data_IF_417432259201
#
_entry.id   IF_417432259201
#
_cell.length_a   1.000
_cell.length_b   1.000
_cell.length_c   1.000
_cell.angle_alpha   90.00
_cell.angle_beta   90.00
_cell.angle_gamma   90.00
#
_symmetry.space_group_name_H-M   'P 1'
#
loop_
_entity.id
_entity.type
_entity.pdbx_description
1 polymer ?
#
# COMPACT_ATOMS: atom_id res chain seq x y z
N UNK A 1 6.72 18.82 -30.25
CA UNK A 1 8.17 18.05 -30.17
C UNK A 1 9.28 18.92 -30.49
N UNK A 2 10.41 18.43 -29.38
CA UNK A 2 11.31 19.16 -28.89
C UNK A 2 10.86 20.39 -27.90
N UNK A 3 11.64 19.72 -26.33
CA UNK A 3 11.64 20.71 -25.29
C UNK A 3 12.11 19.63 -24.42
N UNK A 4 12.29 18.24 -24.27
CA UNK A 4 12.49 17.33 -23.27
C UNK A 4 13.75 16.80 -22.61
N UNK A 5 15.07 16.88 -23.34
CA UNK A 5 16.02 16.37 -23.63
C UNK A 5 17.47 17.10 -22.52
N UNK A 6 16.83 18.86 -22.24
CA UNK A 6 18.16 19.14 -21.75
C UNK A 6 17.98 20.03 -20.15
N UNK A 7 17.12 18.84 -19.78
CA UNK A 7 17.12 19.64 -17.80
C UNK A 7 17.78 18.65 -16.38
N UNK A 8 18.79 17.67 -17.59
CA UNK A 8 19.88 17.02 -16.66
C UNK A 8 20.96 16.86 -16.42
N UNK A 9 22.06 17.92 -15.81
CA UNK A 9 23.55 17.55 -15.52
C UNK A 9 23.58 16.49 -14.80
N UNK A 10 24.76 15.79 -15.77
CA UNK A 10 25.16 14.34 -15.64
C UNK A 10 26.59 14.94 -14.11
N UNK A 11 26.09 15.46 -13.06
CA UNK A 11 26.84 15.17 -11.82
C UNK A 11 25.84 14.55 -10.75
N UNK A 12 26.67 14.21 -9.87
CA UNK A 12 26.16 13.78 -8.85
C UNK A 12 25.48 12.04 -8.82
N UNK A 13 26.83 11.01 -9.08
CA UNK A 13 26.85 9.66 -8.48
C UNK A 13 26.97 10.20 -6.92
N UNK A 14 25.81 9.62 -6.63
CA UNK A 14 25.88 9.30 -4.90
C UNK A 14 25.77 7.61 -4.96
N UNK A 15 27.39 7.07 -4.14
CA UNK A 15 27.82 5.83 -3.94
C UNK A 15 26.35 5.07 -3.66
N UNK A 16 25.85 4.91 -4.17
CA UNK A 16 24.41 3.82 -3.33
C UNK A 16 25.52 2.35 -3.32
N UNK A 17 25.97 2.14 -2.27
CA UNK A 17 26.17 0.73 -1.30
C UNK A 17 25.22 0.09 -0.65
N UNK A 18 24.27 -1.19 -1.09
CA UNK A 18 23.40 -1.51 -0.28
C UNK A 18 23.25 -1.14 1.40
N UNK A 19 22.45 -0.07 1.47
CA UNK A 19 22.26 0.23 2.92
C UNK A 19 20.70 -0.42 3.28
N UNK A 20 20.88 -0.96 4.43
CA UNK A 20 19.22 -1.30 5.27
C UNK A 20 18.42 -0.06 5.94
N UNK A 21 17.33 -0.65 5.41
CA UNK A 21 16.01 0.41 5.74
C UNK A 21 15.99 0.81 6.30
N UNK A 22 16.84 1.05 8.00
CA UNK A 22 16.29 1.46 9.10
C UNK A 22 15.47 3.06 8.80
N UNK A 23 14.98 3.49 9.62
CA UNK A 23 13.89 5.02 9.46
C UNK A 23 15.45 5.95 9.73
N UNK A 24 15.67 6.54 8.50
CA UNK A 24 17.03 7.20 8.66
C UNK A 24 16.37 8.60 9.15
N UNK A 25 15.00 8.96 8.83
CA UNK A 25 14.47 9.92 8.94
C UNK A 25 13.69 9.99 10.24
N UNK A 26 13.50 11.34 11.27
CA UNK A 26 12.32 11.63 12.07
C UNK A 26 11.72 13.19 11.80
N UNK A 27 10.45 13.38 12.36
CA UNK A 27 9.85 14.42 12.33
C UNK A 27 10.93 15.89 13.59
N UNK A 28 11.03 16.92 13.07
CA UNK A 28 11.10 17.85 14.54
C UNK A 28 10.07 18.74 14.70
N UNK A 29 9.77 18.80 15.78
CA UNK A 29 8.38 19.98 15.85
C UNK A 29 8.81 21.38 15.32
N UNK A 30 10.00 21.82 15.93
CA UNK A 30 10.41 22.94 16.41
C UNK A 30 11.13 23.52 14.80
N UNK A 31 11.73 22.39 13.53
CA UNK A 31 11.57 23.26 12.10
C UNK A 31 10.86 22.49 11.30
N UNK A 32 9.70 21.73 12.11
CA UNK A 32 8.58 21.40 11.28
C UNK A 32 8.38 20.62 10.08
N UNK A 33 9.77 20.38 9.75
CA UNK A 33 10.04 19.22 8.96
C UNK A 33 10.70 17.57 9.41
N UNK A 34 10.50 17.04 8.32
CA UNK A 34 11.39 15.59 8.61
C UNK A 34 12.83 15.33 8.20
N UNK A 35 13.88 15.55 8.94
CA UNK A 35 15.10 15.60 8.72
C UNK A 35 16.19 14.36 9.21
N UNK A 36 17.10 13.95 8.71
CA UNK A 36 17.98 12.68 9.42
C UNK A 36 19.23 13.63 10.22
N UNK A 37 19.79 12.77 10.95
CA UNK A 37 20.70 13.16 12.06
C UNK A 37 21.62 14.24 12.08
N UNK A 38 22.34 14.16 10.27
CA UNK A 38 23.04 15.22 9.66
C UNK A 38 22.33 16.38 9.50
N UNK A 39 21.04 16.35 8.64
CA UNK A 39 20.83 17.55 8.84
C UNK A 39 19.55 18.24 10.10
N UNK A 40 19.23 17.19 10.98
CA UNK A 40 19.15 17.62 11.93
C UNK A 40 20.67 18.93 12.64
N UNK A 41 21.52 18.09 13.24
CA UNK A 41 22.79 18.73 13.56
C UNK A 41 23.24 19.46 13.03
N UNK A 42 23.32 19.79 11.65
CA UNK A 42 23.84 20.60 10.83
C UNK A 42 22.47 22.12 10.97
N UNK A 43 21.21 21.95 11.14
CA UNK A 43 20.28 23.23 11.96
C UNK A 43 20.71 23.46 13.08
N UNK A 44 21.08 22.65 13.99
CA UNK A 44 21.08 23.02 15.70
C UNK A 44 22.53 23.72 15.24
N UNK A 45 23.41 23.31 14.82
CA UNK A 45 25.23 23.83 14.96
C UNK A 45 25.21 25.02 14.48
N UNK A 46 24.48 26.49 14.20
CA UNK A 46 24.44 27.13 13.15
C UNK A 46 26.07 28.16 13.75
N UNK A 47 27.45 27.82 13.37
CA UNK A 47 28.36 28.61 13.89
C UNK A 47 29.23 27.30 14.80
N UNK A 48 29.17 26.22 14.81
CA UNK A 48 30.31 25.46 15.40
C UNK A 48 30.74 24.29 14.83
N UNK A 49 31.98 23.78 14.24
CA UNK A 49 32.45 22.54 14.13
C UNK A 49 31.43 21.39 14.16
N UNK A 50 31.65 20.86 12.96
CA UNK A 50 30.26 19.60 12.53
C UNK A 50 30.69 18.49 13.19
N UNK A 51 29.44 18.21 14.18
CA UNK A 51 29.71 17.21 15.24
C UNK A 51 29.93 15.80 14.60
N UNK A 52 31.00 14.51 14.79
CA UNK A 52 31.11 13.76 13.70
C UNK A 52 29.86 12.70 14.08
N UNK A 53 29.21 11.94 12.84
CA UNK A 53 28.11 11.41 13.32
C UNK A 53 28.42 9.80 13.67
N UNK A 54 29.99 9.84 13.95
CA UNK A 54 30.25 8.44 14.91
C UNK A 54 30.68 8.64 16.28
N UNK A 55 30.24 9.93 16.78
CA UNK A 55 30.77 10.22 17.74
C UNK A 55 29.27 11.20 18.65
N UNK A 56 28.15 10.51 18.75
CA UNK A 56 26.75 11.46 19.16
C UNK A 56 27.27 11.03 20.77
N UNK A 57 28.09 10.17 21.39
CA UNK A 57 28.12 10.04 22.57
C UNK A 57 28.91 11.45 23.29
N UNK A 58 29.30 12.01 22.75
CA UNK A 58 30.02 13.43 23.00
C UNK A 58 29.23 14.71 22.98
N UNK A 59 27.91 14.57 22.54
CA UNK A 59 26.70 15.17 22.68
C UNK A 59 26.13 15.84 23.86
N UNK A 60 26.20 17.73 23.63
CA UNK A 60 25.51 18.10 25.50
C UNK A 60 24.66 17.41 25.84
N UNK A 61 24.20 17.40 26.96
CA UNK A 61 23.29 16.85 27.91
C UNK A 61 22.35 17.53 27.70
N UNK A 62 22.49 18.89 27.40
CA UNK A 62 20.89 20.00 27.13
C UNK A 62 20.58 19.64 25.91
N UNK A 63 21.16 19.26 24.72
CA UNK A 63 20.27 18.99 23.27
C UNK A 63 20.22 17.72 22.89
N UNK A 64 20.08 16.96 24.04
CA UNK A 64 19.96 15.69 24.04
C UNK A 64 18.84 15.72 24.60
N UNK A 65 17.86 15.98 25.88
CA UNK A 65 17.02 16.91 25.82
C UNK A 65 16.29 17.26 25.42
N UNK A 66 16.27 18.01 24.43
CA UNK A 66 15.89 19.01 23.70
C UNK A 66 15.75 18.12 22.30
N UNK A 67 16.48 17.10 21.99
CA UNK A 67 16.29 16.63 20.79
C UNK A 67 15.38 15.35 21.10
N UNK A 68 14.98 14.75 22.35
CA UNK A 68 13.84 13.45 22.81
C UNK A 68 12.87 14.85 23.23
N UNK A 69 12.64 15.91 23.29
CA UNK A 69 11.84 16.64 23.07
C UNK A 69 10.89 17.04 22.09
N UNK A 70 11.61 17.35 21.00
CA UNK A 70 11.20 17.60 19.79
C UNK A 70 10.54 16.79 18.99
N UNK A 71 12.10 15.70 18.65
CA UNK A 71 11.94 15.25 17.43
C UNK A 71 10.29 13.66 17.62
N UNK A 72 10.15 13.20 16.41
CA UNK A 72 8.87 12.43 16.98
C UNK A 72 9.10 11.60 15.68
N UNK A 73 8.75 10.26 15.99
CA UNK A 73 8.51 9.39 14.77
C UNK A 73 7.62 10.34 13.55
N UNK A 74 7.86 10.18 12.58
CA UNK A 74 6.60 10.63 11.05
C UNK A 74 5.21 9.86 10.95
N UNK A 75 5.55 8.35 11.50
CA UNK A 75 4.25 7.83 11.40
C UNK A 75 3.71 7.78 12.44
N UNK A 76 3.89 7.01 13.58
CA UNK A 76 3.07 6.69 15.10
C UNK A 76 3.15 8.07 16.01
N UNK A 77 3.91 9.09 16.00
CA UNK A 77 4.11 10.43 16.61
C UNK A 77 5.19 10.53 17.91
N UNK A 78 4.94 8.95 18.50
CA UNK A 78 5.87 8.70 19.75
C UNK A 78 6.93 9.88 19.79
N UNK A 79 7.46 10.20 20.89
CA UNK A 79 8.36 11.61 21.15
C UNK A 79 9.37 10.50 22.01
N UNK A 80 10.25 11.04 22.31
CA UNK A 80 11.52 10.32 23.10
C UNK A 80 12.98 9.76 22.25
N UNK A 81 13.03 10.57 21.12
CA UNK A 81 14.43 10.03 19.98
C UNK A 81 15.37 10.02 21.06
N UNK A 82 16.22 9.10 20.72
CA UNK A 82 17.67 9.28 21.02
C UNK A 82 18.27 9.01 19.69
N UNK A 83 19.62 9.69 19.57
CA UNK A 83 20.73 9.72 18.49
C UNK A 83 21.47 8.31 18.71
N UNK A 84 21.37 7.44 17.66
CA UNK A 84 22.38 6.48 17.92
C UNK A 84 23.64 6.75 17.09
N UNK A 85 25.27 6.83 17.22
CA UNK A 85 26.31 6.55 16.35
C UNK A 85 26.08 6.03 15.14
N UNK A 86 26.71 6.65 14.28
CA UNK A 86 26.87 5.36 12.85
C UNK A 86 28.15 4.84 12.91
N UNK A 87 28.79 4.13 12.61
CA UNK A 87 29.96 3.49 12.27
C UNK A 87 30.89 3.16 11.55
N UNK A 88 31.79 3.38 11.36
CA UNK A 88 32.77 3.66 10.22
C UNK A 88 34.07 1.95 10.61
N UNK A 89 34.34 1.13 9.71
CA UNK A 89 34.96 0.25 9.33
C UNK A 89 36.41 0.65 9.56
N UNK A 90 37.07 0.03 10.71
CA UNK A 90 38.34 0.98 11.42
C UNK A 90 39.77 0.71 9.96
N UNK A 91 39.46 -0.39 8.70
CA UNK A 91 40.56 -0.40 8.28
C UNK A 91 40.20 0.32 6.86
N UNK A 92 39.23 0.74 6.61
CA UNK A 92 38.91 0.68 5.18
C UNK A 92 38.16 2.74 5.12
N UNK A 93 38.02 3.11 6.13
CA UNK A 93 37.13 4.22 6.38
C UNK A 93 35.69 4.58 5.88
N UNK A 94 35.03 2.96 5.53
CA UNK A 94 33.97 3.14 4.74
C UNK A 94 32.72 3.10 6.16
N UNK A 95 31.71 4.02 5.62
CA UNK A 95 30.65 3.79 7.03
C UNK A 95 30.02 2.33 6.53
N UNK A 96 29.71 1.69 7.90
CA UNK A 96 28.89 0.23 7.87
C UNK A 96 27.29 0.66 8.55
N UNK A 97 27.43 1.85 9.29
CA UNK A 97 25.92 1.94 9.99
C UNK A 97 26.05 3.65 9.64
N UNK A 98 24.98 4.04 9.19
CA UNK A 98 24.47 5.62 9.02
C UNK A 98 24.19 5.69 10.82
N UNK A 99 24.09 7.20 11.19
CA UNK A 99 23.43 7.47 12.28
C UNK A 99 22.15 7.90 12.00
N UNK A 100 21.45 7.25 13.48
CA UNK A 100 19.83 6.68 13.07
C UNK A 100 19.24 7.60 14.32
N UNK A 101 17.99 8.29 14.33
CA UNK A 101 16.99 8.04 15.31
C UNK A 101 16.56 6.62 16.26
N UNK A 102 16.21 6.62 17.46
CA UNK A 102 16.04 5.20 17.92
C UNK A 102 14.85 5.86 18.77
N UNK A 103 13.79 5.08 19.38
CA UNK A 103 12.62 5.39 19.91
C UNK A 103 12.75 4.40 20.90
N UNK A 104 12.68 4.62 22.25
CA UNK A 104 12.99 3.15 23.34
C UNK A 104 11.58 3.73 24.26
N UNK A 105 11.00 2.48 25.12
CA UNK A 105 10.21 2.23 25.70
C UNK A 105 10.85 1.48 26.89
N UNK A 106 11.44 1.94 27.90
CA UNK A 106 12.74 1.14 28.48
C UNK A 106 13.53 0.31 27.75
N UNK A 107 14.21 -0.50 28.42
CA UNK A 107 15.65 -1.25 28.25
C UNK A 107 15.47 -2.07 27.07
N UNK A 108 14.42 -3.07 26.39
CA UNK A 108 14.31 -3.70 25.48
C UNK A 108 12.90 -3.82 24.37
N UNK A 109 12.23 -2.31 24.69
CA UNK A 109 10.71 -2.15 24.12
C UNK A 109 10.87 -1.15 22.65
N UNK A 110 10.63 -1.77 22.08
CA UNK A 110 9.77 -0.80 20.49
C UNK A 110 9.55 0.42 21.38
N UNK A 111 10.10 1.68 21.57
CA UNK A 111 9.01 2.54 21.62
C UNK A 111 7.90 3.20 20.96
N UNK A 112 7.77 2.70 19.26
CA UNK A 112 7.08 3.02 18.65
C UNK A 112 5.65 2.08 18.62
N UNK A 113 4.34 2.92 18.71
CA UNK A 113 2.84 2.38 18.92
C UNK A 113 2.73 1.42 18.23
N UNK A 114 2.32 0.10 18.23
CA UNK A 114 2.02 -1.34 17.57
C UNK A 114 1.47 -1.10 16.10
N UNK A 115 2.05 -1.71 15.35
CA UNK A 115 1.75 -1.44 13.64
C UNK A 115 2.41 -0.13 13.44
N UNK A 116 3.21 1.14 13.83
CA UNK A 116 3.50 1.66 13.23
C UNK A 116 4.86 0.90 12.15
N UNK A 117 4.46 1.76 11.22
CA UNK A 117 5.48 1.25 9.59
C UNK A 117 7.04 1.10 10.24
N UNK A 118 7.42 1.82 11.43
CA UNK A 118 8.84 1.95 11.85
C UNK A 118 8.92 0.66 13.21
N UNK A 119 7.98 0.22 13.92
CA UNK A 119 8.30 -0.69 14.60
C UNK A 119 9.76 -2.63 14.17
N UNK A 120 9.09 -2.36 13.65
CA UNK A 120 9.84 -3.51 12.46
C UNK A 120 11.17 -3.22 11.89
N UNK A 121 11.33 -1.90 11.74
CA UNK A 121 12.29 -1.73 11.08
C UNK A 121 13.93 -1.64 12.16
N UNK A 122 13.56 -1.62 13.37
CA UNK A 122 14.78 -1.73 14.68
C UNK A 122 14.80 -3.09 14.40
N UNK A 123 14.49 -4.13 14.52
CA UNK A 123 14.86 -5.35 14.72
C UNK A 123 14.89 -6.30 13.05
N UNK A 124 14.53 -5.61 12.26
CA UNK A 124 15.20 -7.00 10.90
C UNK A 124 15.63 -5.87 9.67
N UNK A 125 17.03 -6.51 8.99
CA UNK A 125 17.66 -5.88 8.37
C UNK A 125 16.92 -6.01 6.78
N UNK A 126 16.05 -6.20 6.52
CA UNK A 126 14.92 -6.29 5.41
C UNK A 126 14.03 -5.25 5.65
N UNK A 127 14.30 -3.94 4.51
CA UNK A 127 13.28 -2.80 4.87
C UNK A 127 12.20 -2.86 4.57
N UNK A 128 11.39 -2.00 5.08
CA UNK A 128 9.81 -2.00 5.56
C UNK A 128 8.92 -1.71 3.76
N UNK A 129 8.56 -2.70 3.69
CA UNK A 129 8.12 -2.76 2.52
C UNK A 129 7.10 -1.77 1.94
N UNK A 130 6.41 -0.95 3.33
CA UNK A 130 5.77 -0.28 3.22
C UNK A 130 5.90 1.31 3.04
N UNK A 131 7.65 1.26 2.83
CA UNK A 131 8.19 2.61 2.75
C UNK A 131 8.71 3.07 0.93
N UNK A 132 7.97 4.25 0.40
CA UNK A 132 8.43 4.45 -0.89
C UNK A 132 9.19 5.90 -0.65
N UNK A 133 10.78 5.13 -1.04
CA UNK A 133 11.44 6.37 -0.77
C UNK A 133 11.26 7.31 -2.46
N UNK A 134 11.05 8.03 -2.13
CA UNK A 134 11.44 9.26 -2.88
C UNK A 134 12.63 10.13 -3.23
N UNK A 135 13.70 10.08 -2.64
CA UNK A 135 15.20 9.72 -2.43
C UNK A 135 15.75 8.66 -3.03
N UNK A 136 15.83 8.92 -4.49
CA UNK A 136 16.45 8.33 -5.58
C UNK A 136 15.38 7.52 -6.47
N UNK A 137 14.72 8.08 -6.89
CA UNK A 137 13.48 6.95 -7.76
C UNK A 137 14.49 6.14 -8.60
N UNK A 138 13.94 5.69 -8.83
CA UNK A 138 14.29 4.32 -9.93
C UNK A 138 14.14 4.59 -11.30
N UNK A 139 12.01 5.07 -11.53
CA UNK A 139 11.44 5.73 -12.63
C UNK A 139 10.76 6.81 -12.46
N UNK A 140 10.53 7.16 -14.19
CA UNK A 140 10.04 8.41 -14.59
C UNK A 140 8.96 9.10 -13.62
N UNK A 141 7.99 8.58 -13.13
CA UNK A 141 6.64 8.31 -12.80
C UNK A 141 7.25 8.89 -11.01
N UNK A 142 7.86 8.17 -10.17
CA UNK A 142 8.26 8.44 -8.67
C UNK A 142 9.32 10.05 -9.23
N UNK A 143 10.07 10.21 -9.83
CA UNK A 143 11.03 11.52 -10.00
C UNK A 143 9.96 12.53 -10.85
N UNK A 144 8.98 12.61 -11.17
CA UNK A 144 8.04 13.52 -11.40
C UNK A 144 7.29 13.93 -10.31
N UNK A 145 6.72 13.11 -9.72
CA UNK A 145 5.88 13.08 -8.55
C UNK A 145 6.85 13.71 -7.43
N UNK A 146 7.59 13.68 -7.16
CA UNK A 146 9.01 14.41 -6.36
C UNK A 146 8.99 15.79 -6.65
N UNK A 147 9.22 15.93 -7.77
CA UNK A 147 9.53 17.23 -8.23
C UNK A 147 7.98 18.04 -8.28
N UNK A 148 6.46 17.37 -8.20
CA UNK A 148 5.19 17.96 -8.19
C UNK A 148 5.64 18.60 -6.44
N UNK A 149 5.96 17.22 -5.46
CA UNK A 149 6.12 17.77 -4.23
C UNK A 149 6.84 18.63 -3.83
N UNK A 150 7.97 18.92 -4.26
CA UNK A 150 8.93 19.85 -4.09
C UNK A 150 8.13 21.08 -4.59
N UNK A 151 7.52 21.29 -5.48
CA UNK A 151 6.66 22.36 -6.02
C UNK A 151 6.02 22.62 -4.74
N UNK A 152 5.07 22.09 -4.49
CA UNK A 152 3.60 22.27 -3.70
C UNK A 152 4.36 22.79 -2.45
N UNK A 153 5.42 22.15 -2.12
CA UNK A 153 5.99 22.50 -0.52
C UNK A 153 6.94 24.42 -0.84
N UNK A 154 7.66 24.25 -1.75
CA UNK A 154 7.82 25.64 -2.07
C UNK A 154 6.88 26.68 -2.18
N UNK A 155 5.94 26.54 -3.03
CA UNK A 155 4.73 27.60 -3.32
C UNK A 155 3.64 27.59 -2.11
N UNK A 156 3.88 26.59 -0.36
CA UNK A 156 3.37 27.07 0.29
C UNK A 156 2.47 26.55 0.17
N UNK A 157 1.85 25.71 -0.79
CA UNK A 157 0.26 24.87 -0.81
C UNK A 157 -0.04 23.61 0.15
N UNK A 158 1.28 23.22 0.30
CA UNK A 158 1.44 21.89 1.58
C UNK A 158 2.69 22.27 1.82
N UNK A 159 2.80 21.62 2.78
CA UNK A 159 3.92 21.16 4.02
C UNK A 159 4.76 20.08 4.07
N UNK A 160 5.42 19.86 4.71
CA UNK A 160 6.35 18.25 5.29
C UNK A 160 5.29 18.03 6.69
N UNK A 161 4.91 19.14 7.33
CA UNK A 161 4.03 19.07 8.39
C UNK A 161 2.68 18.49 8.02
N UNK A 162 2.07 18.83 6.68
CA UNK A 162 0.64 18.37 6.20
C UNK A 162 0.87 17.12 5.68
N UNK A 163 2.21 16.76 4.91
CA UNK A 163 2.13 15.25 4.75
C UNK A 163 2.59 14.17 5.82
N UNK A 164 3.24 14.93 7.41
CA UNK A 164 3.07 14.12 8.35
C UNK A 164 1.82 13.80 8.88
N UNK A 165 0.87 14.95 9.09
CA UNK A 165 -0.58 15.09 9.69
C UNK A 165 -1.32 13.96 8.95
N UNK A 166 -0.75 13.39 7.56
CA UNK A 166 -1.75 12.77 6.75
C UNK A 166 -1.71 11.16 7.54
N UNK A 167 0.12 11.51 7.68
CA UNK A 167 0.27 9.79 8.03
C UNK A 167 -0.06 9.66 9.25
N UNK A 168 -0.14 10.36 10.20
CA UNK A 168 -0.62 10.43 11.79
C UNK A 168 -2.16 10.28 11.34
N UNK A 169 -2.90 10.69 10.56
CA UNK A 169 -4.88 10.75 10.45
C UNK A 169 -5.04 9.08 9.64
N UNK A 170 -3.74 8.64 8.89
CA UNK A 170 -3.88 7.32 8.14
C UNK A 170 -3.65 6.35 9.35
N UNK A 171 -2.71 6.44 10.28
CA UNK A 171 -2.37 5.82 11.79
C UNK A 171 -3.53 5.97 12.55
N UNK A 172 -4.18 6.78 13.13
CA UNK A 172 -5.02 6.92 13.79
C UNK A 172 -6.41 6.45 13.21
N UNK A 173 -6.73 6.49 12.31
CA UNK A 173 -7.84 5.66 11.49
C UNK A 173 -7.67 4.12 11.62
N UNK A 174 -6.77 3.58 11.43
CA UNK A 174 -6.38 2.52 10.78
C UNK A 174 -6.50 1.33 12.35
N UNK A 175 -6.18 2.16 13.43
CA UNK A 175 -6.04 1.92 14.86
C UNK A 175 -7.92 1.47 15.32
N UNK A 176 -8.65 2.22 14.83
CA UNK A 176 -10.03 2.62 15.75
C UNK A 176 -10.78 0.92 15.01
N UNK A 177 -10.28 0.21 13.61
CA UNK A 177 -10.47 -0.74 13.67
C UNK A 177 -9.17 -2.33 13.33
N UNK A 178 -9.69 -3.46 13.86
CA UNK A 178 -8.80 -4.56 13.42
C UNK A 178 -9.80 -5.97 13.24
N UNK A 179 -8.93 -6.53 13.10
CA UNK A 179 -9.54 -8.01 12.90
C UNK A 179 -8.25 -9.09 12.59
N UNK A 180 -8.68 -10.11 13.13
CA UNK A 180 -7.66 -11.59 13.32
C UNK A 180 -8.14 -12.06 11.72
N UNK A 181 -6.42 -12.24 11.27
CA UNK A 181 -6.29 -13.01 10.45
C UNK A 181 -6.64 -14.57 10.90
N UNK A 182 -8.11 -15.08 10.30
CA UNK A 182 -8.62 -16.42 10.43
C UNK A 182 -8.38 -17.52 9.62
N UNK A 183 -8.50 -16.54 8.11
CA UNK A 183 -8.84 -17.57 6.75
C UNK A 183 -7.30 -18.12 6.72
N UNK A 184 -7.39 -18.89 5.78
CA UNK A 184 -6.05 -19.91 4.95
C UNK A 184 -6.08 -19.45 3.90
N UNK A 185 -5.21 -20.15 3.16
CA UNK A 185 -4.58 -19.65 1.69
C UNK A 185 -5.65 -20.38 0.72
N UNK A 186 -6.19 -21.57 0.63
CA UNK A 186 -7.14 -22.36 0.28
C UNK A 186 -8.29 -21.66 0.37
N UNK A 187 -8.43 -20.51 1.33
CA UNK A 187 -9.82 -19.78 1.10
C UNK A 187 -9.56 -19.12 -0.08
N UNK A 188 -8.57 -18.42 0.02
CA UNK A 188 -8.16 -17.42 -1.55
C UNK A 188 -8.44 -18.52 -2.64
N UNK A 189 -7.73 -19.50 -2.88
CA UNK A 189 -8.15 -20.61 -3.97
C UNK A 189 -9.52 -20.70 -4.45
N UNK A 190 -10.48 -21.02 -3.20
CA UNK A 190 -11.76 -21.34 -3.67
C UNK A 190 -12.44 -19.96 -3.88
N UNK A 191 -11.94 -19.21 -3.52
CA UNK A 191 -13.03 -17.61 -4.07
C UNK A 191 -12.26 -17.19 -5.61
N UNK A 192 -11.02 -17.30 -6.07
CA UNK A 192 -9.99 -17.18 -7.32
C UNK A 192 -10.93 -18.21 -8.21
N UNK A 193 -11.12 -19.90 -7.76
CA UNK A 193 -11.76 -20.62 -8.49
C UNK A 193 -13.19 -20.85 -8.88
N UNK A 194 -13.84 -20.14 -8.27
CA UNK A 194 -15.22 -19.93 -8.62
C UNK A 194 -15.82 -19.29 -9.59
N UNK A 195 -17.18 -19.66 -10.31
CA UNK A 195 -17.35 -18.83 -11.01
C UNK A 195 -18.19 -17.77 -11.06
N UNK A 196 -18.60 -17.26 -12.20
CA UNK A 196 -19.42 -15.77 -12.23
C UNK A 196 -21.07 -16.21 -11.71
N UNK A 197 -21.13 -15.11 -10.58
CA UNK A 197 -23.04 -15.37 -10.20
C UNK A 197 -23.98 -15.27 -11.62
N UNK A 198 -22.73 -14.86 -12.90
CA UNK A 198 -24.06 -14.80 -14.09
C UNK A 198 -23.38 -15.69 -14.69
N UNK A 199 -24.26 -16.75 -14.83
CA UNK A 199 -24.77 -17.36 -15.65
C UNK A 199 -25.08 -16.94 -17.24
N UNK A 200 -24.87 -17.41 -18.32
CA UNK A 200 -25.15 -17.27 -19.39
C UNK A 200 -26.84 -17.46 -19.30
N UNK A 201 -27.34 -16.62 -19.33
CA UNK A 201 -29.12 -17.21 -19.95
C UNK A 201 -29.17 -18.19 -20.19
N UNK A 202 -29.05 -19.45 -19.80
CA UNK A 202 -29.27 -21.47 -20.00
C UNK A 202 -30.86 -21.56 -19.76
N UNK A 203 -31.71 -21.77 -19.89
CA UNK A 203 -32.88 -22.30 -20.17
C UNK A 203 -32.35 -23.58 -19.19
N UNK A 204 -33.68 -23.99 -17.84
CA UNK A 204 -33.43 -24.84 -17.09
C UNK A 204 -33.12 -26.22 -18.03
N UNK A 205 -32.62 -27.36 -17.13
CA UNK A 205 -32.16 -28.13 -18.15
C UNK A 205 -33.76 -29.25 -17.83
N UNK A 206 -34.01 -30.04 -19.08
CA UNK A 206 -35.27 -30.58 -19.19
C UNK A 206 -34.68 -32.15 -19.58
N UNK A 207 -35.07 -32.94 -19.08
CA UNK A 207 -34.43 -34.43 -19.15
C UNK A 207 -34.36 -35.15 -20.68
N UNK A 208 -35.03 -35.10 -21.51
CA UNK A 208 -35.51 -35.07 -23.35
C UNK A 208 -33.77 -34.72 -23.49
N UNK A 209 -32.94 -33.64 -22.85
CA UNK A 209 -32.10 -33.12 -23.69
C UNK A 209 -30.89 -34.45 -23.67
N UNK A 210 -31.16 -35.04 -22.51
CA UNK A 210 -30.07 -35.92 -22.88
C UNK A 210 -30.29 -36.80 -23.90
N UNK A 211 -30.91 -36.81 -24.68
CA UNK A 211 -30.83 -37.92 -25.56
C UNK A 211 -30.29 -37.01 -27.12
N UNK A 212 -30.00 -36.01 -26.95
CA UNK A 212 -29.63 -34.78 -28.02
C UNK A 212 -28.03 -35.61 -28.27
N UNK A 213 -27.17 -36.12 -29.16
CA UNK A 213 -26.53 -36.87 -29.06
C UNK A 213 -25.27 -35.61 -29.05
N UNK A 214 -23.68 -35.80 -28.54
CA UNK A 214 -23.06 -34.98 -28.39
C UNK A 214 -24.04 -33.66 -26.95
N UNK A 215 -25.13 -33.86 -26.31
CA UNK A 215 -24.78 -33.32 -25.36
C UNK A 215 -23.93 -32.87 -24.15
N UNK A 216 -24.21 -32.26 -23.71
CA UNK A 216 -22.92 -31.24 -23.14
C UNK A 216 -23.81 -31.27 -21.38
N UNK A 217 -23.67 -32.40 -20.97
CA UNK A 217 -23.86 -32.53 -19.59
C UNK A 217 -22.84 -31.63 -18.90
N UNK A 218 -21.36 -31.41 -18.65
CA UNK A 218 -20.91 -30.73 -18.01
C UNK A 218 -21.15 -29.11 -17.64
N UNK A 219 -21.69 -29.13 -19.31
CA UNK A 219 -21.88 -27.75 -19.58
C UNK A 219 -23.66 -27.22 -18.80
N UNK A 220 -24.56 -28.19 -18.60
CA UNK A 220 -25.80 -28.11 -18.29
C UNK A 220 -25.48 -28.57 -16.69
N UNK A 221 -24.76 -28.85 -16.32
CA UNK A 221 -24.54 -29.27 -14.73
C UNK A 221 -23.90 -27.83 -13.91
N UNK A 222 -22.86 -27.25 -14.36
CA UNK A 222 -22.32 -25.87 -14.43
C UNK A 222 -23.77 -24.44 -14.19
N UNK A 223 -24.09 -24.79 -15.38
CA UNK A 223 -25.62 -23.92 -15.25
C UNK A 223 -26.35 -24.08 -13.91
N UNK A 224 -26.70 -25.43 -13.76
CA UNK A 224 -27.17 -25.88 -12.47
C UNK A 224 -26.54 -25.00 -11.12
N UNK A 225 -25.70 -25.62 -10.96
CA UNK A 225 -24.39 -25.31 -9.78
C UNK A 225 -24.59 -23.99 -9.81
N UNK A 226 -24.44 -22.79 -10.87
CA UNK A 226 -24.54 -21.60 -10.91
C UNK A 226 -25.84 -21.09 -10.66
N UNK A 227 -26.82 -21.29 -11.03
CA UNK A 227 -28.16 -21.39 -10.88
C UNK A 227 -28.86 -21.32 -8.71
N UNK A 228 -28.39 -23.02 -8.65
CA UNK A 228 -28.60 -23.67 -7.50
C UNK A 228 -28.07 -22.34 -6.08
N UNK A 229 -26.86 -22.06 -6.54
CA UNK A 229 -25.77 -21.11 -5.73
C UNK A 229 -25.67 -19.46 -5.69
N UNK A 230 -26.63 -19.26 -6.54
CA UNK A 230 -26.33 -17.86 -7.43
C UNK A 230 -26.29 -16.67 -6.28
N UNK A 231 -27.48 -16.80 -5.25
CA UNK A 231 -26.89 -15.62 -4.11
C UNK A 231 -25.78 -16.06 -3.13
N UNK A 232 -25.22 -17.05 -3.39
CA UNK A 232 -23.90 -17.22 -2.48
C UNK A 232 -22.84 -16.97 -4.12
N UNK A 233 -22.92 -17.20 -4.88
CA UNK A 233 -21.80 -16.75 -5.80
C UNK A 233 -22.02 -15.11 -6.39
N UNK A 234 -23.51 -14.44 -6.09
CA UNK A 234 -22.83 -12.93 -6.20
C UNK A 234 -22.14 -12.76 -5.19
N UNK A 235 -22.14 -12.97 -3.51
CA UNK A 235 -21.69 -12.62 -2.44
C UNK A 235 -20.33 -13.01 -2.68
N UNK A 236 -19.36 -13.84 -3.12
CA UNK A 236 -18.33 -14.48 -3.52
C UNK A 236 -17.91 -13.20 -5.07
N UNK A 237 -18.31 -13.37 -5.93
CA UNK A 237 -17.90 -12.18 -7.15
C UNK A 237 -17.64 -10.78 -6.56
N UNK A 238 -18.13 -10.24 -5.15
CA UNK A 238 -17.51 -9.03 -4.78
C UNK A 238 -16.31 -9.20 -4.41
N UNK A 239 -15.60 -10.29 -3.68
CA UNK A 239 -14.32 -10.87 -3.19
C UNK A 239 -13.30 -11.24 -5.34
N UNK A 240 -13.92 -11.13 -5.48
CA UNK A 240 -12.75 -11.45 -7.06
C UNK A 240 -12.07 -10.42 -7.02
N UNK A 241 -10.95 -10.62 -7.35
CA UNK A 241 -9.38 -9.98 -7.59
C UNK A 241 -8.93 -10.51 -8.67
N UNK A 242 -7.78 -9.57 -9.22
CA UNK A 242 -6.45 -10.10 -10.13
C UNK A 242 -6.00 -11.16 -9.07
N UNK A 243 -5.13 -11.74 -10.14
CA UNK A 243 -4.10 -13.06 -9.78
C UNK A 243 -2.81 -12.64 -8.91
N UNK A 244 -2.36 -10.77 -9.08
CA UNK A 244 -1.73 -10.62 -8.65
C UNK A 244 -1.85 -10.04 -6.71
N UNK A 245 -2.85 -9.48 -6.53
CA UNK A 245 -3.69 -9.68 -5.21
C UNK A 245 -3.42 -10.41 -4.76
N UNK A 246 -4.11 -11.93 -5.32
CA UNK A 246 -4.52 -13.17 -4.77
C UNK A 246 -3.38 -13.77 -4.08
N UNK A 247 -1.75 -13.58 -5.45
CA UNK A 247 -0.58 -14.23 -4.85
C UNK A 247 -0.23 -13.37 -3.41
N UNK A 248 -0.51 -12.17 -3.74
CA UNK A 248 -0.01 -11.26 -2.36
C UNK A 248 -0.90 -11.39 -1.03
N UNK A 249 -1.96 -11.62 -1.30
CA UNK A 249 -2.78 -11.81 -0.30
C UNK A 249 -2.72 -13.55 0.52
N UNK A 250 -2.25 -14.28 -0.62
CA UNK A 250 -1.82 -15.31 0.22
C UNK A 250 -0.13 -15.55 0.86
N UNK A 251 0.40 -14.56 0.49
CA UNK A 251 2.08 -14.45 1.08
C UNK A 251 1.57 -13.96 2.13
N UNK A 252 0.89 -12.61 2.61
CA UNK A 252 0.51 -12.13 3.99
C UNK A 252 -0.30 -12.66 5.23
N UNK A 253 -1.18 -13.95 4.53
CA UNK A 253 -1.94 -15.21 5.03
C UNK A 253 -1.04 -15.85 5.92
N UNK A 254 0.63 -15.85 5.24
CA UNK A 254 1.20 -16.82 5.86
C UNK A 254 1.76 -16.86 7.04
N UNK A 255 2.13 -15.41 6.21
CA UNK A 255 3.20 -14.30 7.57
C UNK A 255 2.36 -14.20 8.86
N UNK A 256 0.88 -13.32 8.68
CA UNK A 256 0.59 -12.97 9.60
C UNK A 256 -0.92 -13.45 10.27
N UNK A 257 -0.67 -15.28 9.99
CA UNK A 257 -1.53 -16.14 10.45
C UNK A 257 -2.25 -16.32 11.58
N UNK A 258 -3.24 -15.97 12.38
CA UNK A 258 -3.89 -15.83 13.62
C UNK A 258 -3.44 -14.57 14.22
N UNK A 259 -2.84 -13.41 13.93
CA UNK A 259 -2.28 -12.12 13.98
C UNK A 259 -3.60 -11.22 14.21
N UNK A 260 -3.50 -10.25 15.19
CA UNK A 260 -4.46 -9.56 14.95
C UNK A 260 -3.71 -8.23 13.96
N UNK A 261 -4.62 -7.57 12.63
CA UNK A 261 -4.09 -6.66 11.97
C UNK A 261 -5.16 -5.52 11.48
N UNK A 262 -4.46 -4.87 11.52
CA UNK A 262 -5.22 -3.49 10.99
C UNK A 262 -6.80 -3.78 9.71
N UNK A 263 -8.04 -3.18 10.04
CA UNK A 263 -8.88 -3.69 9.01
C UNK A 263 -8.92 -2.51 7.89
N UNK A 264 -8.12 -2.70 6.48
CA UNK A 264 -7.87 -1.71 6.45
C UNK A 264 -9.05 -0.94 5.16
N UNK A 265 -10.99 -1.97 5.85
CA UNK A 265 -11.62 -1.59 4.86
C UNK A 265 -12.37 -0.28 5.77
N UNK A 266 -12.05 0.74 6.18
CA UNK A 266 -12.34 1.90 6.72
C UNK A 266 -11.34 2.87 5.87
N UNK A 267 -11.01 2.36 5.39
CA UNK A 267 -10.13 3.63 4.11
C UNK A 267 -10.89 3.22 3.01
N UNK A 268 -11.63 2.67 2.63
CA UNK A 268 -12.19 2.19 1.62
C UNK A 268 -12.68 3.80 0.35
N UNK A 269 -13.24 4.65 1.37
CA UNK A 269 -14.26 5.60 0.73
C UNK A 269 -12.52 6.64 0.27
N UNK A 270 -11.52 6.59 1.16
CA UNK A 270 -10.84 7.47 0.75
C UNK A 270 -9.72 6.57 -0.06
N UNK A 271 -9.39 5.85 -0.02
CA UNK A 271 -9.02 4.96 -1.61
C UNK A 271 -9.56 4.59 -2.62
N UNK A 272 -11.03 5.08 -2.61
CA UNK A 272 -11.53 5.00 -4.03
C UNK A 272 -11.34 6.48 -4.42
N UNK A 273 -11.44 7.77 -3.94
CA UNK A 273 -11.30 8.67 -4.26
C UNK A 273 -9.80 9.09 -4.79
N UNK A 274 -9.12 8.32 -4.24
CA UNK A 274 -7.33 8.35 -4.57
C UNK A 274 -7.38 7.71 -5.55
N UNK A 275 -8.20 6.28 -6.22
CA UNK A 275 -7.85 6.03 -7.24
C UNK A 275 -8.60 6.62 -8.91
N UNK A 276 -9.89 6.96 -8.06
CA UNK A 276 -10.37 8.36 -9.17
C UNK A 276 -9.70 9.30 -9.04
N UNK A 277 -9.02 9.75 -8.35
CA UNK A 277 -8.05 10.95 -9.02
C UNK A 277 -7.36 10.28 -9.93
N UNK A 278 -6.31 9.58 -9.71
CA UNK A 278 -5.41 8.55 -10.10
C UNK A 278 -5.75 8.49 -11.48
N UNK A 279 -6.68 8.07 -11.50
CA UNK A 279 -7.41 7.92 -13.51
C UNK A 279 -7.49 8.79 -14.08
N UNK A 280 -8.12 10.14 -12.82
CA UNK A 280 -7.83 11.50 -13.74
C UNK A 280 -6.83 11.53 -14.36
N UNK A 281 -5.71 11.77 -13.08
CA UNK A 281 -4.37 12.82 -13.40
C UNK A 281 -3.89 11.52 -14.93
N UNK A 282 -3.88 10.19 -14.89
CA UNK A 282 -3.33 9.43 -15.93
C UNK A 282 -4.11 9.75 -17.20
N UNK A 283 -5.01 9.93 -17.26
CA UNK A 283 -5.83 10.68 -18.40
C UNK A 283 -5.57 12.01 -19.13
N UNK A 284 -5.68 12.87 -18.35
CA UNK A 284 -6.23 14.19 -18.33
C UNK A 284 -4.42 14.88 -18.53
N UNK A 285 -3.54 14.04 -17.67
CA UNK A 285 -2.16 15.04 -17.32
C UNK A 285 -0.73 14.04 -18.40
N UNK A 286 -0.88 14.47 -19.16
CA UNK A 286 0.06 13.71 -20.18
C UNK A 286 1.66 13.60 -19.49
N UNK A 287 2.08 14.58 -19.17
CA UNK A 287 3.19 14.42 -17.98
C UNK A 287 3.81 13.37 -17.46
N UNK A 288 2.80 12.42 -17.07
CA UNK A 288 3.08 11.33 -16.45
C UNK A 288 3.14 9.87 -17.06
N UNK A 289 2.65 10.34 -18.92
CA UNK A 289 2.74 9.31 -19.67
C UNK A 289 2.03 8.09 -19.27
N UNK A 290 1.15 8.33 -18.46
CA UNK A 290 0.29 6.60 -18.07
C UNK A 290 -1.53 6.72 -19.00
N UNK A 291 -1.85 7.29 -19.83
CA UNK A 291 -2.89 7.75 -20.69
C UNK A 291 -3.37 6.04 -21.40
N UNK A 292 -2.29 5.12 -21.32
CA UNK A 292 -2.87 4.32 -21.89
C UNK A 292 -2.86 3.31 -20.80
N UNK A 293 -2.66 3.68 -19.52
CA UNK A 293 -2.81 2.79 -18.21
C UNK A 293 -4.23 3.05 -17.18
N UNK A 294 -4.67 4.04 -17.75
CA UNK A 294 -5.86 4.30 -16.84
C UNK A 294 -6.72 3.38 -16.57
N UNK A 295 -7.59 2.77 -17.57
CA UNK A 295 -7.49 1.54 -16.92
C UNK A 295 -7.56 0.45 -16.48
N UNK A 296 -6.07 -0.30 -16.45
CA UNK A 296 -5.29 -0.71 -15.47
C UNK A 296 -5.32 0.17 -13.83
N UNK A 297 -5.28 1.37 -13.51
CA UNK A 297 -5.27 1.67 -12.27
C UNK A 297 -6.52 2.25 -12.31
N UNK A 298 -7.27 1.89 -12.45
CA UNK A 298 -8.62 2.19 -12.20
C UNK A 298 -9.11 0.59 -11.64
N UNK A 299 -8.79 -0.31 -11.40
CA UNK A 299 -8.50 -1.54 -11.08
C UNK A 299 -7.25 -2.09 -10.30
N UNK A 300 -6.78 -1.04 -9.53
CA UNK A 300 -5.54 -0.94 -8.31
C UNK A 300 -4.18 -1.39 -8.79
N UNK A 301 -3.34 -1.07 -10.64
CA UNK A 301 -2.43 -1.10 -10.51
C UNK A 301 -1.86 0.14 -11.19
N UNK A 302 -2.22 0.73 -10.10
CA UNK A 302 -1.59 2.34 -9.87
C UNK A 302 -0.24 1.80 -8.74
N UNK A 303 0.22 2.97 -9.18
CA UNK A 303 1.88 3.04 -8.75
C UNK A 303 1.52 3.81 -7.06
N UNK A 304 2.12 3.30 -6.10
CA UNK A 304 2.57 3.67 -4.91
C UNK A 304 2.90 5.49 -4.02
N UNK A 305 3.53 5.88 -5.24
CA UNK A 305 3.93 7.19 -5.46
C UNK A 305 2.49 7.67 -6.04
N UNK A 306 2.04 7.24 -6.95
CA UNK A 306 0.79 8.27 -7.54
C UNK A 306 -0.06 8.13 -6.13
N UNK A 307 -0.56 6.92 -6.00
CA UNK A 307 -1.45 6.78 -4.78
C UNK A 307 -1.25 8.03 -3.64
N UNK A 308 0.13 7.84 -3.38
CA UNK A 308 -0.01 8.81 -2.07
C UNK A 308 0.29 10.62 -2.67
N UNK A 309 0.80 10.65 -3.83
CA UNK A 309 0.70 12.11 -4.24
C UNK A 309 -1.01 11.94 -4.10
N UNK A 310 -1.88 11.45 -5.04
CA UNK A 310 -3.55 12.02 -5.14
C UNK A 310 -3.95 12.18 -3.36
N UNK A 311 -3.99 10.89 -2.54
CA UNK A 311 -4.17 10.76 -1.22
C UNK A 311 -3.66 12.00 -0.42
N UNK A 312 -2.31 12.66 -1.09
CA UNK A 312 -2.20 14.46 -0.02
C UNK A 312 -2.90 15.10 -0.56
N UNK A 313 -2.78 15.51 -1.77
CA UNK A 313 -3.71 16.59 -2.75
C UNK A 313 -5.32 16.68 -2.01
N UNK A 314 -5.89 14.85 -2.16
CA UNK A 314 -6.97 14.78 -1.09
C UNK A 314 -7.03 15.27 0.16
N UNK A 315 -5.74 14.86 1.07
CA UNK A 315 -6.07 15.24 2.32
C UNK A 315 -5.74 16.76 2.50
N UNK A 316 -5.33 17.34 2.11
CA UNK A 316 -5.02 18.88 2.51
C UNK A 316 -6.53 19.79 1.88
N UNK A 317 -7.02 19.19 0.76
CA UNK A 317 -8.24 19.70 0.41
C UNK A 317 -9.40 18.84 0.93
N UNK A 318 -9.38 18.59 2.25
CA UNK A 318 -10.15 17.59 3.17
C UNK A 318 -11.42 16.53 2.29
N UNK A 319 -10.79 16.55 1.80
CA UNK A 319 -11.46 15.21 0.33
C UNK A 319 -12.08 15.46 -0.48
N UNK A 320 -12.05 17.11 -0.97
CA UNK A 320 -12.85 18.00 -1.96
C UNK A 320 -12.06 17.57 -2.94
N UNK A 321 -12.28 16.76 -4.02
CA UNK A 321 -12.06 16.33 -5.22
C UNK A 321 -11.75 17.30 -6.14
N UNK A 322 -12.74 17.96 -6.70
CA UNK A 322 -12.60 19.41 -7.72
C UNK A 322 -11.49 20.40 -7.03
N UNK A 323 -11.38 20.58 -5.78
CA UNK A 323 -10.12 21.13 -5.32
C UNK A 323 -8.46 20.31 -5.51
N UNK A 324 -8.77 19.29 -4.82
CA UNK A 324 -7.82 18.62 -5.21
C UNK A 324 -7.09 18.42 -6.77
N UNK A 325 -7.90 18.33 -7.55
CA UNK A 325 -7.85 18.81 -9.19
C UNK A 325 -7.36 20.34 -9.38
N UNK A 326 -8.05 21.07 -8.60
CA UNK A 326 -7.38 22.65 -9.12
C UNK A 326 -6.27 23.21 -8.44
N UNK A 327 -5.65 22.59 -6.80
CA UNK A 327 -4.55 22.15 -6.72
C UNK A 327 -3.33 21.89 -7.40
N UNK A 328 -4.00 20.40 -7.39
CA UNK A 328 -2.66 20.21 -9.05
C UNK A 328 -2.45 20.91 -10.32
N UNK A 329 -3.31 21.59 -10.65
CA UNK A 329 -3.48 22.49 -12.10
C UNK A 329 -2.66 23.63 -11.05
N UNK A 330 -2.82 24.28 -9.89
CA UNK A 330 -1.81 25.12 -9.37
C UNK A 330 -0.44 24.85 -9.58
N UNK A 331 -0.21 23.63 -9.28
CA UNK A 331 1.16 23.23 -8.88
C UNK A 331 1.70 23.16 -10.03
N UNK A 332 1.23 22.50 -11.44
CA UNK A 332 1.76 21.88 -12.74
C UNK A 332 2.16 23.34 -13.43
N UNK A 333 1.31 24.39 -12.73
CA UNK A 333 1.46 25.95 -13.44
C UNK A 333 2.54 26.47 -12.63
N UNK A 334 3.00 26.24 -11.89
CA UNK A 334 3.95 27.10 -10.65
C UNK A 334 5.76 27.03 -11.76
N UNK A 335 6.11 27.64 -11.08
CA UNK A 335 7.75 27.80 -11.47
C UNK A 335 8.65 26.79 -11.01
N UNK A 336 9.81 26.37 -11.52
CA UNK A 336 10.18 25.60 -11.25
C UNK A 336 10.96 25.41 -9.48
N UNK A 337 11.19 24.26 -9.20
CA UNK A 337 11.59 24.34 -7.25
C UNK A 337 12.94 24.44 -7.69
N UNK A 338 13.85 25.41 -6.32
CA UNK A 338 14.75 26.19 -6.32
C UNK A 338 15.50 24.63 -5.22
N UNK A 339 14.46 24.07 -4.62
CA UNK A 339 15.25 23.03 -3.67
C UNK A 339 14.81 21.85 -3.82
N UNK A 340 15.51 20.42 -4.44
CA UNK A 340 15.10 19.41 -4.85
C UNK A 340 14.95 18.38 -3.66
N UNK A 341 15.40 18.61 -2.65
CA UNK A 341 15.90 18.28 -1.52
C UNK A 341 14.32 18.25 -0.86
N UNK A 342 13.70 19.18 -0.77
CA UNK A 342 12.17 19.10 0.16
C UNK A 342 11.46 18.06 0.07
N UNK A 343 11.14 17.12 -0.97
CA UNK A 343 10.26 16.54 -1.42
C UNK A 343 11.28 14.79 -1.09
N UNK A 344 12.51 14.83 -0.27
CA UNK A 344 12.90 13.93 -0.09
C UNK A 344 12.44 13.03 1.22
N UNK A 345 11.30 12.43 1.47
CA UNK A 345 10.39 12.73 2.35
C UNK A 345 10.27 11.05 2.43
N UNK A 346 10.43 10.21 3.15
CA UNK A 346 10.06 8.48 3.33
C UNK A 346 8.80 8.23 3.85
N UNK A 347 7.79 7.32 3.00
CA UNK A 347 7.09 6.67 3.33
C UNK A 347 5.67 7.11 3.05
N UNK A 348 5.11 7.17 1.58
CA UNK A 348 4.24 7.94 1.09
C UNK A 348 3.72 6.77 0.03
N UNK A 349 2.78 5.67 0.87
CA UNK A 349 1.72 5.05 0.40
C UNK A 349 0.58 4.73 1.76
N UNK A 350 -0.40 5.20 2.16
CA UNK A 350 -1.25 4.84 2.97
C UNK A 350 -2.13 3.79 2.90
N UNK A 351 -1.92 3.14 1.42
CA UNK A 351 -2.96 2.11 0.98
C UNK A 351 -1.85 0.96 0.55
N UNK A 352 -0.75 0.70 0.86
CA UNK A 352 0.13 -0.27 1.07
C UNK A 352 -0.41 -1.68 1.02
N UNK A 353 -0.64 -2.53 -0.25
CA UNK A 353 -1.51 -3.62 -0.13
C UNK A 353 -2.86 -3.72 0.48
N UNK A 354 -3.57 -2.08 0.56
CA UNK A 354 -5.07 -2.37 0.70
C UNK A 354 -5.46 -3.21 -0.16
N UNK A 355 -5.91 -3.60 -1.34
CA UNK A 355 -6.49 -4.98 -1.87
C UNK A 355 -6.16 -5.97 -1.48
N UNK A 356 -4.88 -6.38 -1.15
CA UNK A 356 -4.94 -7.92 -0.44
C UNK A 356 -5.41 -8.01 0.26
N UNK A 357 -5.21 -6.76 2.01
CA UNK A 357 -5.99 -6.74 3.10
C UNK A 357 -7.44 -6.86 3.20
N UNK A 358 -8.08 -5.87 2.84
CA UNK A 358 -8.98 -6.00 2.31
C UNK A 358 -9.40 -7.56 1.89
N UNK A 359 -8.74 -8.04 0.88
CA UNK A 359 -9.68 -9.66 0.37
C UNK A 359 -9.08 -10.73 1.35
N UNK A 360 -8.18 -10.73 2.72
CA UNK A 360 -7.78 -11.39 3.54
C UNK A 360 -8.88 -10.81 4.66
N UNK A 361 -9.16 -9.60 4.76
CA UNK A 361 -10.51 -9.11 5.65
C UNK A 361 -11.43 -9.83 5.34
N UNK A 362 -12.41 -9.22 4.11
CA UNK A 362 -13.46 -10.49 3.90
C UNK A 362 -12.93 -11.90 3.98
N UNK A 363 -12.10 -12.35 3.31
CA UNK A 363 -12.15 -14.20 3.67
C UNK A 363 -12.34 -14.45 5.05
N UNK A 364 -11.27 -13.70 6.06
CA UNK A 364 -11.62 -13.83 7.40
C UNK A 364 -12.99 -13.85 7.73
N UNK A 365 -13.57 -13.16 7.66
CA UNK A 365 -15.15 -12.96 7.63
C UNK A 365 -15.80 -14.02 7.14
N UNK A 366 -15.72 -14.40 5.75
CA UNK A 366 -16.68 -15.29 4.90
C UNK A 366 -16.11 -16.80 5.54
N UNK A 367 -14.99 -17.01 5.41
CA UNK A 367 -14.49 -18.88 5.71
C UNK A 367 -15.23 -19.22 7.03
N UNK A 368 -15.87 -18.73 7.88
CA UNK A 368 -16.63 -19.56 8.97
C UNK A 368 -17.93 -19.69 8.00
N UNK A 369 -18.77 -19.08 6.98
CA UNK A 369 -19.77 -19.45 6.21
C UNK A 369 -19.41 -20.83 5.10
N UNK A 370 -17.77 -20.49 4.93
CA UNK A 370 -17.58 -21.62 3.34
C UNK A 370 -17.21 -22.95 4.13
N UNK A 371 -16.94 -23.46 5.23
CA UNK A 371 -16.68 -24.94 5.89
C UNK A 371 -17.97 -26.11 5.80
N UNK A 372 -18.74 -25.39 4.65
CA UNK A 372 -20.25 -26.07 4.38
C UNK A 372 -20.57 -26.38 3.12
N UNK A 373 -19.68 -26.01 2.28
CA UNK A 373 -19.66 -25.49 0.80
C UNK A 373 -18.80 -26.49 0.06
N UNK A 374 -19.56 -27.12 -1.31
CA UNK A 374 -18.47 -27.88 -1.99
C UNK A 374 -17.75 -26.96 -2.62
N UNK A 375 -16.36 -27.42 -2.94
CA UNK A 375 -15.41 -27.49 -4.37
C UNK A 375 -16.22 -26.71 -5.43
N UNK A 376 -16.28 -25.92 -6.58
CA UNK A 376 -16.12 -25.77 -7.15
C UNK A 376 -16.22 -26.93 -8.77
N UNK A 377 -15.40 -28.01 -8.42
CA UNK A 377 -15.48 -29.42 -9.09
C UNK A 377 -16.75 -30.19 -8.23
N UNK A 378 -16.80 -30.32 -7.00
CA UNK A 378 -17.85 -30.84 -6.32
C UNK A 378 -18.88 -30.90 -6.65
N UNK A 379 -19.19 -29.72 -6.45
CA UNK A 379 -20.47 -29.28 -6.88
C UNK A 379 -20.79 -29.42 -8.80
N UNK A 380 -20.25 -29.00 -9.08
CA UNK A 380 -20.34 -29.35 -10.69
C UNK A 380 -20.63 -30.67 -10.60
N UNK A 381 -19.54 -32.00 -10.17
CA UNK A 381 -19.57 -33.18 -10.54
C UNK A 381 -21.02 -34.07 -10.00
N UNK A 382 -21.06 -33.12 -8.50
CA UNK A 382 -22.48 -33.33 -8.27
C UNK A 382 -23.77 -33.11 -9.14
N UNK A 383 -23.48 -31.79 -9.25
CA UNK A 383 -24.89 -31.63 -10.09
C UNK A 383 -25.20 -32.10 -11.53
N UNK A 384 -23.99 -32.43 -12.32
CA UNK A 384 -23.95 -33.59 -13.35
C UNK A 384 -24.16 -34.90 -12.97
N UNK A 385 -24.06 -35.48 -12.19
CA UNK A 385 -24.95 -36.74 -11.49
C UNK A 385 -26.21 -36.78 -11.33
N UNK A 386 -26.74 -35.35 -10.29
CA UNK A 386 -27.76 -35.64 -10.39
C UNK A 386 -28.92 -35.52 -11.85
N UNK A 387 -28.33 -34.65 -12.43
CA UNK A 387 -28.84 -34.28 -14.08
C UNK A 387 -28.84 -35.82 -14.54
N UNK A 388 -27.81 -36.62 -14.61
CA UNK A 388 -27.98 -37.92 -15.34
C UNK A 388 -28.94 -38.84 -14.48
N UNK A 389 -29.58 -38.41 -13.21
CA UNK A 389 -30.02 -39.45 -12.94
C UNK A 389 -31.84 -38.89 -12.63
N UNK A 390 -31.86 -37.58 -12.60
CA UNK A 390 -33.13 -36.95 -13.54
C UNK A 390 -33.40 -37.62 -14.86
N UNK A 391 -32.72 -37.96 -15.84
CA UNK A 391 -32.68 -38.37 -17.02
C UNK A 391 -32.73 -39.67 -16.90
N UNK A 392 -32.61 -40.50 -16.26
CA UNK A 392 -32.50 -41.65 -16.16
C UNK A 392 -33.84 -42.31 -15.72
N UNK A 393 -34.46 -41.35 -14.16
CA UNK A 393 -35.73 -41.44 -14.08
C UNK A 393 -36.87 -41.12 -15.56
N UNK A 394 -36.51 -40.04 -15.91
CA UNK A 394 -37.28 -39.94 -16.71
C UNK A 394 -37.89 -40.87 -18.23
N UNK A 395 -36.35 -41.39 -18.22
CA UNK A 395 -36.40 -42.67 -19.50
C UNK A 395 -37.22 -43.83 -18.81
N UNK A 396 -37.61 -43.78 -17.38
CA UNK A 396 -38.12 -45.22 -16.97
C UNK A 396 -39.57 -44.86 -16.35
N UNK A 397 -39.71 -43.40 -16.43
CA UNK A 397 -41.14 -43.17 -16.48
C UNK A 397 -42.03 -43.23 -18.09
N UNK A 398 -41.50 -43.50 -18.99
CA UNK A 398 -41.72 -43.76 -20.13
C UNK A 398 -42.13 -44.93 -21.13
N UNK A 399 -41.25 -46.13 -20.30
CA UNK A 399 -41.73 -47.47 -20.05
C UNK A 399 -42.94 -47.53 -19.09
#
# INVERSE_FOLDING_TARGET
MMLAELIFPSFWRVNHTRMVAVPTTAYSTYFRCELDVEQLLAKMGKGSSPVPLHQLDGLDPLWREWIKKDIRCPSCGVAGATLISGAVAKRSGKALRQAHFRFQAGEHNNGHLRYCDFELADRESKGVENLVALGGPRNRETRYIRYLVCIGIEQGMFSQADIRAMRQWFFENKQKSRFVVTCAEENIDYITSMPSSRAPALSEFFPPYGEIPSFNWRHAAISRFIRDNGPWLTQLDSLKTSSQVAKRAKELITRYKQSSMFDVSILQPYYGSTIELAVFFARECPEFGLQNKYHAIRWGASSNALLAFCALLLYVTQWKFESAIALMGAIMQSPEPKDLLAGNIIGLNPFHDYAAWKLIRDASVMSVKWSVLPTYKEGVDASEVALREEHRLWKLSRI
#
